data_IF_602996060986
#
_entry.id   IF_602996060986
#
_cell.length_a   1.000
_cell.length_b   1.000
_cell.length_c   1.000
_cell.angle_alpha   90.00
_cell.angle_beta   90.00
_cell.angle_gamma   90.00
#
_symmetry.space_group_name_H-M   'P 1'
#
loop_
_entity.id
_entity.type
_entity.pdbx_description
1 polymer ?
#
# COMPACT_ATOMS: atom_id res chain seq x y z
N UNK A 1 -17.68 -32.89 -13.75
CA UNK A 1 -19.02 -32.22 -13.24
C UNK A 1 -18.58 -30.71 -13.75
N UNK A 2 -19.62 -29.77 -14.79
CA UNK A 2 -19.08 -28.80 -15.22
C UNK A 2 -19.35 -27.36 -13.52
N UNK A 3 -18.99 -26.70 -13.22
CA UNK A 3 -19.53 -25.80 -12.48
C UNK A 3 -19.46 -24.49 -13.03
N UNK A 4 -20.91 -23.79 -12.73
CA UNK A 4 -20.87 -22.54 -13.17
C UNK A 4 -21.06 -21.50 -12.01
N UNK A 5 -20.38 -20.31 -11.98
CA UNK A 5 -20.28 -18.94 -11.31
C UNK A 5 -21.20 -18.25 -11.68
N UNK A 6 -22.10 -17.37 -11.12
CA UNK A 6 -22.47 -16.25 -11.47
C UNK A 6 -21.85 -15.49 -10.62
N UNK A 7 -20.85 -14.74 -10.96
CA UNK A 7 -20.86 -13.32 -9.87
C UNK A 7 -21.53 -11.66 -10.22
N UNK A 8 -21.80 -11.34 -8.84
CA UNK A 8 -22.14 -9.96 -8.46
C UNK A 8 -21.66 -8.75 -9.15
N UNK A 9 -22.17 -7.68 -9.77
CA UNK A 9 -21.23 -6.38 -10.23
C UNK A 9 -20.68 -6.08 -8.70
N UNK A 10 -19.36 -5.32 -8.85
CA UNK A 10 -18.55 -4.95 -8.11
C UNK A 10 -19.26 -3.36 -8.07
N UNK A 11 -19.74 -2.79 -8.81
CA UNK A 11 -20.22 -1.16 -8.50
C UNK A 11 -21.98 -1.34 -8.21
N UNK A 12 -22.66 -2.24 -7.68
CA UNK A 12 -24.01 -2.45 -7.33
C UNK A 12 -24.63 -1.87 -8.08
N UNK A 13 -25.08 -1.69 -9.01
CA UNK A 13 -25.60 -0.72 -10.28
C UNK A 13 -27.13 -1.90 -10.21
N UNK A 14 -27.40 -2.97 -9.99
CA UNK A 14 -28.54 -3.19 -10.06
C UNK A 14 -28.66 -4.55 -9.06
N UNK A 15 -29.35 -4.72 -8.02
CA UNK A 15 -29.72 -5.57 -7.07
C UNK A 15 -31.07 -6.18 -7.07
N UNK A 16 -31.36 -7.71 -7.65
CA UNK A 16 -32.54 -8.57 -7.73
C UNK A 16 -33.13 -9.22 -6.31
N UNK A 17 -33.61 -9.52 -5.75
CA UNK A 17 -34.22 -10.50 -5.18
C UNK A 17 -33.86 -11.65 -5.41
N UNK A 18 -33.39 -12.96 -4.69
CA UNK A 18 -32.96 -13.83 -4.79
C UNK A 18 -34.79 -14.81 -4.96
N UNK A 19 -34.60 -15.59 -6.23
CA UNK A 19 -36.00 -16.73 -6.14
C UNK A 19 -35.72 -17.56 -5.04
N UNK A 20 -37.25 -17.47 -4.30
CA UNK A 20 -37.63 -18.35 -3.30
C UNK A 20 -37.32 -19.40 -3.45
N UNK A 21 -37.52 -20.40 -4.35
CA UNK A 21 -36.86 -21.65 -4.54
C UNK A 21 -35.17 -21.89 -5.05
N UNK A 22 -34.60 -22.46 -4.13
CA UNK A 22 -33.06 -22.91 -4.63
C UNK A 22 -33.28 -24.48 -5.63
N UNK A 23 -32.92 -24.13 -6.69
CA UNK A 23 -32.75 -24.97 -7.96
C UNK A 23 -31.65 -26.04 -7.73
N UNK A 24 -32.23 -27.43 -7.57
CA UNK A 24 -30.71 -29.03 -7.21
C UNK A 24 -29.83 -28.65 -7.83
N UNK A 25 -29.84 -27.52 -8.53
CA UNK A 25 -28.15 -28.05 -9.33
C UNK A 25 -27.15 -26.81 -8.42
N UNK A 26 -27.73 -25.63 -7.57
CA UNK A 26 -27.16 -24.58 -7.00
C UNK A 26 -27.11 -24.94 -5.46
N UNK A 27 -25.40 -25.61 -5.39
CA UNK A 27 -25.06 -25.26 -4.29
C UNK A 27 -24.92 -24.10 -3.38
N UNK A 28 -24.81 -23.59 -3.54
CA UNK A 28 -24.82 -22.22 -2.83
C UNK A 28 -25.17 -21.00 -3.02
N UNK A 29 -26.12 -19.98 -2.33
CA UNK A 29 -26.46 -18.63 -2.69
C UNK A 29 -26.29 -17.86 -1.85
N UNK A 30 -25.49 -16.86 -1.87
CA UNK A 30 -26.03 -15.61 -1.22
C UNK A 30 -26.50 -13.98 -1.41
N UNK A 31 -27.33 -13.30 -1.13
CA UNK A 31 -27.51 -11.95 -1.30
C UNK A 31 -27.51 -10.64 -0.12
N UNK A 32 -25.93 -10.33 -0.62
CA UNK A 32 -25.82 -8.88 0.85
C UNK A 32 -26.32 -7.67 0.28
N UNK A 33 -26.62 -7.20 -0.73
CA UNK A 33 -27.18 -5.94 -1.51
C UNK A 33 -25.84 -4.96 -1.11
N UNK A 34 -24.67 -5.23 -0.70
CA UNK A 34 -23.51 -5.03 -1.36
C UNK A 34 -22.92 -4.98 -2.16
N UNK A 35 -22.16 -4.15 -2.76
CA UNK A 35 -20.95 -4.69 -3.88
C UNK A 35 -20.15 -5.54 -3.64
N UNK A 36 -20.02 -6.50 -4.60
CA UNK A 36 -18.70 -7.18 -4.42
C UNK A 36 -18.02 -8.31 -5.31
N UNK A 37 -16.42 -8.81 -4.94
CA UNK A 37 -15.80 -9.43 -6.04
C UNK A 37 -15.51 -10.44 -5.42
N UNK A 38 -15.23 -11.32 -6.48
CA UNK A 38 -14.64 -12.84 -6.54
C UNK A 38 -13.43 -13.05 -6.53
N UNK A 39 -12.38 -13.45 -6.06
CA UNK A 39 -11.19 -13.61 -6.60
C UNK A 39 -10.93 -15.27 -6.68
N UNK A 40 -10.31 -15.67 -8.43
CA UNK A 40 -10.31 -16.69 -8.52
C UNK A 40 -9.26 -17.29 -8.36
N UNK A 41 -8.57 -18.37 -7.82
CA UNK A 41 -7.12 -18.61 -7.42
C UNK A 41 -6.91 -20.07 -8.76
N UNK A 42 -5.72 -19.86 -9.40
CA UNK A 42 -5.83 -21.18 -9.92
C UNK A 42 -4.24 -21.70 -9.67
N UNK A 43 -4.43 -23.09 -9.61
CA UNK A 43 -2.88 -23.66 -9.62
C UNK A 43 -2.96 -25.15 -10.52
N UNK A 44 -1.85 -25.37 -10.51
CA UNK A 44 -1.86 -26.80 -11.13
C UNK A 44 -2.81 -27.65 -10.99
N UNK A 45 -3.32 -27.78 -9.35
CA UNK A 45 -3.78 -29.20 -8.82
C UNK A 45 -5.05 -28.41 -8.46
N UNK A 46 -5.07 -27.27 -8.60
CA UNK A 46 -6.35 -26.85 -7.86
C UNK A 46 -7.14 -25.67 -8.77
N UNK A 47 -8.54 -25.04 -8.38
CA UNK A 47 -9.64 -23.91 -8.55
C UNK A 47 -10.20 -23.69 -7.45
N UNK A 48 -10.03 -22.14 -7.08
CA UNK A 48 -10.81 -22.20 -6.17
C UNK A 48 -11.06 -20.24 -6.59
N UNK A 49 -12.60 -20.38 -5.95
CA UNK A 49 -13.34 -18.87 -5.96
C UNK A 49 -13.30 -18.41 -4.59
N UNK A 50 -13.39 -17.42 -4.06
CA UNK A 50 -13.79 -16.73 -2.77
C UNK A 50 -14.29 -15.56 -3.28
N UNK A 51 -15.68 -15.19 -3.22
CA UNK A 51 -16.39 -14.03 -3.21
C UNK A 51 -15.90 -12.74 -2.04
N UNK A 52 -15.64 -11.43 -1.73
CA UNK A 52 -15.47 -10.40 -0.76
C UNK A 52 -16.92 -9.72 -0.84
N UNK A 53 -17.18 -9.22 0.02
CA UNK A 53 -17.78 -7.64 0.51
C UNK A 53 -16.90 -6.51 0.14
N UNK A 54 -17.39 -5.56 -1.00
CA UNK A 54 -16.66 -4.50 -1.97
C UNK A 54 -16.03 -3.55 -0.87
N UNK A 55 -16.71 -3.14 0.01
CA UNK A 55 -16.56 -2.14 1.08
C UNK A 55 -15.50 -2.63 2.18
N UNK A 56 -15.89 -3.22 2.94
CA UNK A 56 -15.38 -4.24 3.60
C UNK A 56 -13.94 -4.98 4.05
N UNK A 57 -14.18 -5.58 3.07
CA UNK A 57 -12.87 -6.65 2.48
C UNK A 57 -13.08 -8.30 3.11
N UNK A 58 -13.83 -8.35 3.90
CA UNK A 58 -14.59 -9.52 3.79
C UNK A 58 -14.89 -10.46 2.86
N UNK A 59 -14.60 -11.90 3.42
CA UNK A 59 -15.77 -13.00 2.63
C UNK A 59 -16.64 -13.13 2.98
N UNK A 60 -17.48 -13.13 2.02
CA UNK A 60 -19.10 -12.83 1.98
C UNK A 60 -19.68 -14.21 2.81
N UNK A 61 -20.26 -14.09 3.75
CA UNK A 61 -21.05 -15.14 4.64
C UNK A 61 -21.87 -15.86 3.72
N UNK A 62 -22.58 -17.28 3.31
CA UNK A 62 -22.87 -17.92 2.57
C UNK A 62 -22.61 -18.42 1.43
N UNK A 63 -21.48 -17.54 1.02
CA UNK A 63 -20.21 -17.82 -0.24
C UNK A 63 -18.96 -18.20 -0.16
N UNK A 64 -19.53 -19.52 0.73
CA UNK A 64 -18.15 -20.23 0.75
C UNK A 64 -16.66 -20.03 -0.22
N UNK A 65 -15.71 -20.18 0.25
CA UNK A 65 -14.46 -20.34 -1.13
C UNK A 65 -14.87 -21.83 -1.49
N UNK A 66 -15.39 -21.86 -2.89
CA UNK A 66 -15.80 -23.53 -4.09
C UNK A 66 -13.94 -23.38 -4.35
N UNK A 67 -13.82 -25.00 -3.78
CA UNK A 67 -12.70 -25.27 -4.59
C UNK A 67 -12.75 -26.99 -4.64
N UNK A 68 -12.27 -26.75 -6.38
CA UNK A 68 -12.16 -27.96 -6.82
C UNK A 68 -10.85 -28.68 -6.93
N UNK A 69 -10.19 -30.06 -6.36
CA UNK A 69 -9.03 -29.98 -6.19
C UNK A 69 -8.85 -31.11 -7.55
N UNK A 70 -7.76 -31.29 -8.31
CA UNK A 70 -7.89 -32.28 -9.23
C UNK A 70 -7.38 -33.60 -8.60
N UNK A 71 -8.51 -34.81 -8.75
CA UNK A 71 -8.04 -35.99 -8.07
C UNK A 71 -6.89 -36.84 -8.81
N UNK A 72 -5.76 -37.28 -7.90
CA UNK A 72 -5.15 -38.08 -8.60
C UNK A 72 -5.81 -39.30 -9.84
N UNK A 73 -5.26 -39.60 -10.89
CA UNK A 73 -5.84 -40.37 -11.43
C UNK A 73 -5.64 -42.11 -10.77
N UNK A 74 -6.68 -42.82 -10.02
CA UNK A 74 -6.57 -44.10 -9.98
C UNK A 74 -6.66 -44.89 -11.12
N UNK A 75 -4.95 -44.86 -11.44
CA UNK A 75 -4.29 -45.92 -12.41
C UNK A 75 -4.74 -47.24 -11.74
N UNK A 76 -6.08 -47.78 -11.73
CA UNK A 76 -6.26 -49.23 -12.01
C UNK A 76 -5.54 -50.19 -12.88
N UNK A 77 -4.40 -50.54 -12.60
CA UNK A 77 -3.74 -51.94 -13.67
C UNK A 77 -4.20 -53.20 -12.63
N UNK A 78 -4.88 -53.77 -13.33
CA UNK A 78 -4.82 -55.14 -12.58
C UNK A 78 -3.33 -55.69 -12.89
N UNK A 79 -2.99 -56.31 -11.97
CA UNK A 79 -1.77 -57.14 -11.63
C UNK A 79 -1.85 -57.70 -10.64
N UNK A 80 -2.24 -59.14 -10.42
CA UNK A 80 -2.36 -60.35 -9.13
C UNK A 80 -0.62 -60.27 -9.05
N UNK A 81 -0.48 -60.14 -7.36
CA UNK A 81 0.56 -60.64 -7.11
C UNK A 81 2.00 -60.25 -7.03
N UNK A 82 2.47 -59.50 -5.57
CA UNK A 82 3.55 -60.11 -5.16
C UNK A 82 3.78 -59.40 -3.64
N UNK A 83 4.03 -59.91 -2.92
CA UNK A 83 4.00 -59.71 -1.46
C UNK A 83 5.22 -58.75 -1.19
N UNK A 84 5.53 -57.57 -0.65
CA UNK A 84 6.46 -56.71 -0.68
C UNK A 84 5.74 -55.32 0.81
N UNK A 85 6.56 -55.52 1.61
CA UNK A 85 6.69 -54.80 2.76
C UNK A 85 6.07 -53.34 2.65
N UNK A 86 5.01 -53.41 3.97
CA UNK A 86 4.70 -51.69 3.38
C UNK A 86 5.84 -50.73 4.27
N UNK A 87 6.08 -49.79 2.87
CA UNK A 87 6.19 -48.82 3.13
C UNK A 87 5.55 -47.51 3.27
N UNK A 88 5.92 -46.74 5.01
CA UNK A 88 5.48 -46.68 5.69
C UNK A 88 5.52 -44.63 5.28
N UNK A 89 4.59 -44.33 3.72
CA UNK A 89 4.22 -43.07 3.13
C UNK A 89 3.98 -42.09 4.37
N UNK A 90 4.68 -41.90 5.67
CA UNK A 90 4.18 -40.46 6.31
C UNK A 90 4.67 -39.57 5.04
N UNK A 91 3.88 -39.05 4.23
CA UNK A 91 3.71 -37.75 3.72
C UNK A 91 4.50 -36.59 4.69
N UNK A 92 5.38 -36.41 4.50
CA UNK A 92 5.93 -34.89 5.67
C UNK A 92 5.25 -34.00 4.92
N UNK A 93 4.15 -33.56 6.00
CA UNK A 93 4.02 -32.54 5.51
C UNK A 93 5.02 -31.23 5.90
N UNK A 94 4.74 -30.31 4.41
CA UNK A 94 5.37 -29.35 4.47
C UNK A 94 5.13 -27.88 5.18
N UNK A 95 6.50 -27.57 6.17
CA UNK A 95 6.39 -27.11 7.33
C UNK A 95 6.33 -25.14 6.71
N UNK A 96 6.00 -24.65 7.93
CA UNK A 96 5.17 -23.25 7.99
C UNK A 96 6.40 -22.64 7.93
N UNK A 97 6.74 -21.42 7.08
CA UNK A 97 7.72 -20.59 6.65
C UNK A 97 7.26 -19.32 6.99
N UNK A 98 8.36 -18.54 7.20
CA UNK A 98 7.68 -16.65 7.54
C UNK A 98 8.63 -15.87 6.73
N UNK A 99 8.18 -14.69 6.25
CA UNK A 99 9.31 -13.84 6.18
C UNK A 99 9.61 -12.88 7.08
N UNK A 100 10.71 -12.55 7.29
CA UNK A 100 11.45 -11.18 8.20
C UNK A 100 11.34 -10.43 7.42
N UNK A 101 11.04 -9.10 7.66
CA UNK A 101 11.01 -7.78 7.17
C UNK A 101 11.20 -6.66 7.69
N UNK A 102 11.77 -5.64 7.63
CA UNK A 102 11.35 -4.49 8.72
C UNK A 102 9.89 -3.90 7.81
N UNK A 103 8.70 -3.64 8.85
CA UNK A 103 7.25 -3.43 8.31
C UNK A 103 6.78 -1.94 7.70
N UNK A 104 7.72 -1.24 7.96
CA UNK A 104 7.66 0.16 7.18
C UNK A 104 9.07 0.48 7.41
N UNK A 105 9.17 1.83 5.70
CA UNK A 105 10.18 2.54 5.58
C UNK A 105 9.60 3.87 5.52
N UNK A 106 10.09 5.04 6.15
CA UNK A 106 9.90 6.30 5.66
C UNK A 106 11.02 7.18 4.86
N UNK A 107 11.10 7.32 3.83
CA UNK A 107 11.83 7.99 2.70
C UNK A 107 11.54 9.22 2.44
N UNK A 108 12.45 10.28 1.78
CA UNK A 108 12.21 11.51 1.44
C UNK A 108 12.37 11.31 -0.32
N UNK A 109 11.42 11.87 -1.13
CA UNK A 109 11.82 11.65 -2.79
C UNK A 109 13.15 11.95 -3.50
N UNK A 110 14.12 12.31 -1.76
CA UNK A 110 15.60 12.43 -2.61
C UNK A 110 16.09 10.72 -2.19
N UNK A 111 15.75 10.15 -1.55
CA UNK A 111 16.45 8.94 -0.88
C UNK A 111 16.05 8.06 -2.71
N UNK A 112 17.65 8.18 -3.51
CA UNK A 112 17.23 7.04 -4.55
C UNK A 112 16.92 6.06 -4.64
N UNK A 113 17.66 4.79 -3.82
CA UNK A 113 17.69 3.56 -3.71
C UNK A 113 17.62 2.84 -2.28
N UNK A 114 17.11 1.90 -2.06
CA UNK A 114 17.58 1.08 -0.02
C UNK A 114 17.06 -0.32 -0.92
N UNK A 115 17.61 -1.23 -0.06
CA UNK A 115 17.24 -2.71 0.05
C UNK A 115 16.59 -2.95 1.28
N UNK A 116 15.61 -3.96 0.94
CA UNK A 116 14.46 -4.38 2.07
C UNK A 116 15.06 -5.11 2.82
N UNK A 117 15.86 -5.98 2.65
CA UNK A 117 16.78 -6.87 3.64
C UNK A 117 15.57 -8.05 3.65
N UNK A 118 14.49 -8.72 3.26
CA UNK A 118 13.79 -9.23 2.67
C UNK A 118 14.54 -10.92 3.55
N UNK A 119 13.86 -11.67 4.12
CA UNK A 119 14.72 -12.82 4.84
C UNK A 119 13.32 -13.91 4.58
N UNK A 120 13.58 -15.66 4.21
CA UNK A 120 12.88 -16.40 5.04
C UNK A 120 13.25 -17.39 5.61
N UNK A 121 12.70 -18.17 6.74
CA UNK A 121 13.52 -19.25 7.43
C UNK A 121 13.29 -20.78 6.88
N UNK A 122 12.33 -20.44 5.50
CA UNK A 122 12.40 -21.73 4.60
C UNK A 122 13.54 -21.53 3.77
N UNK A 123 13.32 -22.41 2.43
CA UNK A 123 14.30 -22.42 1.07
C UNK A 123 13.09 -21.96 0.26
N UNK A 124 12.21 -21.66 0.43
CA UNK A 124 11.20 -20.32 -0.56
C UNK A 124 11.67 -19.44 -1.37
N UNK A 125 11.86 -19.33 -2.91
CA UNK A 125 12.17 -18.14 -3.42
C UNK A 125 11.66 -16.98 -2.87
N UNK A 126 12.44 -15.62 -2.76
CA UNK A 126 11.44 -14.26 -2.82
C UNK A 126 11.60 -13.86 -3.75
N UNK A 127 10.13 -13.50 -3.89
CA UNK A 127 9.68 -12.89 -4.97
C UNK A 127 8.97 -11.18 -4.29
N UNK A 128 8.61 -9.85 -5.20
CA UNK A 128 8.58 -8.58 -4.36
C UNK A 128 7.90 -7.95 -5.82
N UNK A 129 6.72 -7.50 -5.57
CA UNK A 129 5.97 -6.60 -5.51
C UNK A 129 5.40 -5.40 -5.35
N UNK A 130 5.24 -4.02 -6.13
CA UNK A 130 5.08 -2.92 -5.59
C UNK A 130 3.40 -2.59 -5.76
N UNK A 131 2.54 -2.39 -4.80
CA UNK A 131 1.06 -1.38 -5.42
C UNK A 131 1.22 -0.33 -5.98
N UNK A 132 2.49 0.67 -5.88
CA UNK A 132 2.23 1.45 -6.62
C UNK A 132 3.69 2.02 -7.29
N UNK A 133 4.11 1.41 -8.89
CA UNK A 133 5.06 1.89 -9.26
C UNK A 133 5.40 3.31 -9.61
N UNK A 134 4.50 4.38 -9.74
CA UNK A 134 4.95 6.11 -9.16
C UNK A 134 5.31 6.01 -8.43
N UNK A 135 4.91 5.42 -6.86
CA UNK A 135 5.38 6.14 -5.86
C UNK A 135 7.30 5.27 -5.34
N UNK A 136 7.31 4.14 -5.42
CA UNK A 136 8.51 3.27 -5.49
C UNK A 136 8.42 1.90 -6.45
N UNK A 137 9.35 1.26 -7.24
CA UNK A 137 9.49 0.22 -7.96
C UNK A 137 10.20 -0.65 -6.96
N UNK A 138 10.41 -1.94 -7.25
CA UNK A 138 11.30 -3.48 -6.51
C UNK A 138 11.87 -4.04 -7.46
N UNK A 139 13.03 -4.46 -7.54
CA UNK A 139 13.07 -5.16 -8.35
C UNK A 139 13.04 -6.96 -7.93
N UNK A 140 13.72 -7.91 -8.40
CA UNK A 140 14.10 -8.86 -7.56
C UNK A 140 14.80 -9.19 -6.44
N UNK A 141 15.80 -8.77 -6.31
CA UNK A 141 17.00 -8.73 -5.21
C UNK A 141 16.34 -7.91 -4.03
N UNK A 142 14.73 -7.45 -4.31
CA UNK A 142 14.15 -6.79 -3.36
C UNK A 142 15.17 -4.81 -2.80
N UNK A 143 15.56 -4.90 -4.36
CA UNK A 143 16.26 -3.08 -4.10
C UNK A 143 15.09 -2.47 -4.78
N UNK A 144 14.34 -1.72 -3.58
CA UNK A 144 13.92 -0.38 -4.05
C UNK A 144 14.09 0.90 -4.57
N UNK A 145 13.36 1.36 -5.70
CA UNK A 145 14.17 2.95 -6.07
C UNK A 145 12.73 3.67 -5.93
N UNK A 146 12.93 5.11 -4.84
CA UNK A 146 11.96 5.75 -4.72
C UNK A 146 12.07 7.17 -5.91
N UNK A 147 10.16 6.86 -6.56
CA UNK A 147 10.11 7.46 -7.94
C UNK A 147 9.38 8.96 -7.38
N UNK A 148 8.82 9.05 -6.53
CA UNK A 148 7.59 10.41 -6.62
C UNK A 148 6.89 10.28 -4.64
N UNK A 149 7.05 11.52 -4.10
CA UNK A 149 5.99 11.30 -2.66
C UNK A 149 4.89 10.41 -2.45
N UNK A 150 4.34 9.77 -1.91
CA UNK A 150 3.21 9.10 -1.99
C UNK A 150 3.35 7.75 -0.64
N UNK A 151 2.66 6.71 -0.94
CA UNK A 151 2.76 5.46 -0.09
C UNK A 151 2.63 4.46 -0.82
N UNK A 152 3.61 3.27 -0.91
CA UNK A 152 3.45 1.96 -1.73
C UNK A 152 3.78 1.06 -0.60
N UNK A 153 2.51 0.02 -0.88
CA UNK A 153 3.27 -1.40 -0.09
C UNK A 153 4.05 -2.13 -0.97
N UNK A 154 4.71 -2.94 -0.52
CA UNK A 154 5.65 -3.88 -1.57
C UNK A 154 5.08 -5.39 -0.67
N UNK A 155 4.69 -6.13 -1.25
CA UNK A 155 4.52 -7.52 -1.19
C UNK A 155 5.52 -8.25 -1.43
N UNK A 156 6.16 -8.59 -0.31
CA UNK A 156 7.09 -10.16 -0.54
C UNK A 156 6.27 -11.56 -0.32
N UNK A 157 6.79 -12.32 -1.53
CA UNK A 157 6.52 -13.67 -1.40
C UNK A 157 7.63 -14.57 -1.18
N UNK A 158 7.87 -15.42 -0.41
CA UNK A 158 8.23 -16.50 -0.41
C UNK A 158 7.46 -18.21 -1.30
N UNK A 159 8.09 -18.36 -2.03
CA UNK A 159 7.64 -19.60 -2.34
C UNK A 159 7.49 -20.89 -2.06
N UNK A 160 6.22 -22.16 -2.00
CA UNK A 160 5.96 -22.74 -2.06
C UNK A 160 7.16 -24.17 -1.94
N UNK A 161 7.81 -25.04 -1.26
CA UNK A 161 8.72 -26.00 -1.36
C UNK A 161 7.97 -27.06 -1.38
N UNK A 162 8.58 -28.16 -1.57
CA UNK A 162 8.48 -29.80 -1.18
C UNK A 162 8.57 -29.24 0.91
N UNK A 163 9.56 -28.72 1.06
CA UNK A 163 9.36 -28.67 2.65
C UNK A 163 8.50 -27.80 3.08
N UNK A 164 8.49 -26.21 2.94
CA UNK A 164 7.51 -25.05 3.57
C UNK A 164 6.85 -24.85 2.66
N UNK A 165 5.16 -24.14 2.93
CA UNK A 165 4.19 -24.00 2.78
C UNK A 165 4.87 -22.46 1.72
N UNK A 166 4.10 -21.92 1.12
CA UNK A 166 4.35 -20.65 0.62
C UNK A 166 4.18 -19.23 1.86
N UNK A 167 4.84 -17.95 1.83
CA UNK A 167 4.60 -17.20 2.79
C UNK A 167 4.39 -16.05 2.49
N UNK A 168 4.11 -15.06 2.88
CA UNK A 168 3.38 -13.43 2.37
C UNK A 168 4.09 -12.63 3.50
N UNK A 169 4.35 -11.43 3.20
CA UNK A 169 4.49 -10.62 4.23
C UNK A 169 4.49 -8.88 3.32
N UNK A 170 3.58 -8.06 3.70
CA UNK A 170 3.90 -6.53 2.79
C UNK A 170 4.29 -5.55 4.17
N UNK A 171 5.21 -4.47 3.60
CA UNK A 171 5.98 -3.87 3.88
C UNK A 171 5.86 -2.37 3.18
N UNK A 172 5.05 -1.64 4.17
CA UNK A 172 4.67 0.27 3.80
C UNK A 172 6.03 0.61 3.54
N UNK A 173 5.79 1.73 2.36
CA UNK A 173 7.00 2.47 1.66
C UNK A 173 6.37 3.70 2.07
N UNK A 174 6.51 4.75 3.33
CA UNK A 174 6.22 6.12 2.66
C UNK A 174 7.41 7.15 2.31
N UNK A 175 7.35 7.57 1.24
CA UNK A 175 8.28 8.82 0.71
C UNK A 175 7.58 10.08 1.25
N UNK A 176 8.13 11.01 1.61
CA UNK A 176 8.03 12.13 1.47
C UNK A 176 8.44 13.50 0.32
N UNK A 177 7.94 14.48 0.46
CA UNK A 177 8.34 15.37 -0.49
C UNK A 177 9.32 16.13 -0.15
N UNK A 178 10.96 16.42 -1.21
CA UNK A 178 11.78 16.69 -0.04
C UNK A 178 11.46 18.46 0.14
N UNK A 179 12.91 18.71 1.07
CA UNK A 179 12.75 19.82 1.87
C UNK A 179 12.77 21.09 0.92
N UNK A 180 12.06 22.04 1.14
CA UNK A 180 11.79 23.34 0.67
C UNK A 180 13.25 24.09 1.52
N UNK A 181 13.51 25.08 -0.18
CA UNK A 181 14.33 26.60 0.04
C UNK A 181 13.88 27.34 -0.09
N UNK A 182 14.22 28.58 0.79
CA UNK A 182 13.00 29.59 1.49
C UNK A 182 13.88 30.88 1.32
N UNK A 183 13.30 32.10 0.50
CA UNK A 183 14.06 33.38 1.05
C UNK A 183 12.36 34.29 1.62
N UNK A 184 13.17 35.52 1.64
CA UNK A 184 12.32 36.18 2.31
C UNK A 184 12.65 37.50 1.72
N UNK A 185 11.64 38.58 1.51
CA UNK A 185 11.33 39.66 0.29
C UNK A 185 10.49 40.69 1.37
N UNK A 186 11.54 41.18 2.63
CA UNK A 186 10.94 42.84 3.02
C UNK A 186 11.37 44.08 2.41
N UNK A 187 10.53 44.20 1.55
CA UNK A 187 10.75 45.66 0.58
C UNK A 187 9.43 46.53 1.37
N UNK A 188 8.45 46.21 1.33
CA UNK A 188 7.38 46.76 2.17
C UNK A 188 7.22 47.17 3.59
N UNK A 189 7.29 48.27 4.20
CA UNK A 189 6.54 48.71 5.09
C UNK A 189 5.85 47.65 5.88
N UNK A 190 5.79 47.27 6.78
CA UNK A 190 4.93 46.34 7.43
C UNK A 190 4.38 44.74 7.16
N UNK A 191 5.19 44.21 6.31
CA UNK A 191 4.93 43.56 5.33
C UNK A 191 6.49 42.36 5.18
N UNK A 192 6.18 41.18 5.14
CA UNK A 192 7.23 39.98 5.27
C UNK A 192 6.47 39.33 3.82
N UNK A 193 7.21 39.24 2.55
CA UNK A 193 7.17 37.73 1.39
C UNK A 193 8.16 37.08 1.68
N UNK A 194 7.10 35.78 1.85
CA UNK A 194 8.10 34.63 2.30
C UNK A 194 7.72 33.62 0.73
N UNK A 195 9.01 33.57 -0.02
CA UNK A 195 9.07 32.83 -1.29
C UNK A 195 9.39 31.52 -1.02
N UNK A 196 9.43 30.34 -2.15
CA UNK A 196 9.95 28.91 -2.11
C UNK A 196 9.84 28.80 -3.49
N UNK A 197 10.72 27.53 -3.54
CA UNK A 197 10.78 26.73 -5.01
C UNK A 197 9.30 26.01 -5.01
N UNK A 198 8.70 25.65 -6.46
CA UNK A 198 8.00 25.04 -7.06
C UNK A 198 7.93 23.31 -6.50
N UNK A 199 7.45 22.38 -6.15
CA UNK A 199 7.60 21.08 -5.67
C UNK A 199 6.68 20.67 -6.64
N UNK A 200 6.39 20.18 -8.04
CA UNK A 200 5.72 19.70 -8.91
C UNK A 200 5.09 18.56 -8.43
N UNK A 201 5.63 17.42 -7.47
CA UNK A 201 5.48 16.14 -6.99
C UNK A 201 4.84 16.31 -5.99
N UNK A 202 4.39 17.55 -5.12
CA UNK A 202 3.41 18.11 -3.98
C UNK A 202 2.25 18.13 -3.99
N UNK A 203 0.97 17.97 -2.64
CA UNK A 203 0.24 17.94 -3.05
C UNK A 203 -0.34 19.79 -2.65
N UNK A 204 0.68 20.43 -1.96
CA UNK A 204 0.84 21.70 -1.55
C UNK A 204 1.81 21.97 -0.47
N UNK A 205 2.14 23.50 0.27
CA UNK A 205 2.82 23.28 1.21
C UNK A 205 2.19 24.22 2.51
N UNK A 206 3.24 23.81 3.64
CA UNK A 206 2.76 24.79 4.88
C UNK A 206 3.94 25.75 5.13
N UNK A 207 3.01 27.05 5.19
CA UNK A 207 4.04 27.87 5.85
C UNK A 207 4.09 28.46 7.35
N UNK A 208 4.96 28.38 7.74
CA UNK A 208 5.05 28.64 9.29
C UNK A 208 6.22 29.85 9.58
N UNK A 209 5.21 31.04 10.23
CA UNK A 209 5.76 32.26 10.82
C UNK A 209 5.63 32.49 12.24
N UNK A 210 6.61 33.16 12.68
CA UNK A 210 6.53 33.56 14.23
C UNK A 210 7.57 34.50 14.71
N UNK A 211 7.42 35.47 15.49
CA UNK A 211 7.95 36.49 15.98
C UNK A 211 9.05 35.90 16.97
N UNK A 212 9.25 34.58 16.96
CA UNK A 212 10.38 33.43 17.95
C UNK A 212 10.88 32.95 17.24
N UNK A 213 12.15 32.73 17.97
CA UNK A 213 13.32 31.94 17.06
C UNK A 213 12.55 30.32 17.29
N UNK A 214 11.77 30.04 18.14
CA UNK A 214 11.58 28.74 18.81
C UNK A 214 10.67 28.77 18.22
N UNK A 215 9.62 29.17 17.68
CA UNK A 215 8.35 28.88 16.95
C UNK A 215 7.35 28.80 17.84
N UNK A 216 7.35 29.48 19.29
CA UNK A 216 6.13 29.64 19.95
C UNK A 216 5.48 30.33 19.44
N UNK A 217 4.41 30.26 19.88
CA UNK A 217 3.03 31.26 19.17
C UNK A 217 3.00 31.89 17.56
N UNK A 218 3.46 30.53 16.59
CA UNK A 218 3.68 30.47 15.56
C UNK A 218 1.98 30.62 14.54
N UNK A 219 2.32 31.15 13.83
CA UNK A 219 0.84 30.84 12.49
C UNK A 219 1.28 29.90 11.74
N UNK A 220 0.29 29.24 10.82
CA UNK A 220 0.58 28.40 10.38
C UNK A 220 -0.60 28.78 9.10
N UNK A 221 -0.05 28.49 7.77
CA UNK A 221 -0.96 28.70 6.94
C UNK A 221 -0.37 28.10 5.06
N UNK A 222 -1.89 26.95 5.29
CA UNK A 222 -1.51 26.28 3.87
C UNK A 222 -1.84 26.94 2.70
N UNK A 223 -1.16 26.35 1.81
CA UNK A 223 -1.37 26.87 0.60
C UNK A 223 -1.17 26.25 -0.60
N UNK A 224 -1.82 26.22 -1.85
CA UNK A 224 -1.93 25.11 -3.29
C UNK A 224 -0.80 24.77 -3.78
N UNK A 225 -0.58 23.68 -4.88
CA UNK A 225 0.90 23.06 -4.79
C UNK A 225 0.63 24.33 -6.04
N UNK A 226 0.69 25.33 -6.55
CA UNK A 226 0.53 26.29 -7.58
C UNK A 226 1.02 27.61 -6.70
N UNK A 227 1.02 27.42 -5.49
CA UNK A 227 1.40 28.74 -5.18
C UNK A 227 2.82 28.91 -4.80
N UNK A 228 3.76 29.51 -4.70
CA UNK A 228 5.47 29.91 -4.40
C UNK A 228 5.38 30.70 -3.72
N UNK A 229 4.47 31.88 -3.26
CA UNK A 229 4.73 32.66 -2.01
C UNK A 229 3.46 33.07 -1.10
N UNK A 230 4.02 33.83 -0.03
CA UNK A 230 3.10 34.15 0.69
C UNK A 230 3.37 35.43 1.58
N UNK A 231 2.51 36.38 1.19
CA UNK A 231 2.52 38.02 1.72
C UNK A 231 2.17 37.86 3.05
N UNK A 232 2.73 38.33 3.98
CA UNK A 232 1.84 38.50 5.57
C UNK A 232 2.47 40.13 5.59
N UNK A 233 1.11 40.70 6.01
CA UNK A 233 0.57 41.99 6.27
C UNK A 233 0.50 42.24 7.58
N UNK A 234 0.66 43.39 8.32
CA UNK A 234 0.16 44.05 9.65
C UNK A 234 1.65 43.17 10.50
N UNK A 235 2.70 42.96 10.29
CA UNK A 235 4.01 43.03 11.08
C UNK A 235 4.36 44.29 11.64
N UNK A 236 4.68 44.32 13.03
CA UNK A 236 5.51 45.48 13.73
C UNK A 236 6.69 45.55 13.18
N UNK A 237 6.57 46.93 13.10
CA UNK A 237 8.12 47.65 12.37
C UNK A 237 9.01 47.14 13.56
N UNK A 238 10.31 47.02 12.96
CA UNK A 238 11.38 46.96 14.05
C UNK A 238 11.55 45.63 14.96
N UNK A 239 10.38 44.27 14.58
CA UNK A 239 10.23 43.15 14.92
C UNK A 239 10.65 41.68 14.07
N UNK A 240 11.31 41.66 14.41
CA UNK A 240 12.34 40.47 13.22
C UNK A 240 11.29 38.86 13.75
N UNK A 241 10.92 38.52 12.96
CA UNK A 241 9.99 37.48 12.43
C UNK A 241 10.96 36.22 11.57
N UNK A 242 10.62 34.82 12.15
CA UNK A 242 11.33 33.83 11.90
C UNK A 242 10.36 33.10 10.87
N UNK A 243 10.60 32.70 9.56
CA UNK A 243 9.56 31.65 8.65
C UNK A 243 10.35 30.56 8.55
N UNK A 244 9.61 29.04 8.07
CA UNK A 244 10.05 28.23 7.43
C UNK A 244 8.50 27.63 6.97
N UNK A 245 9.24 26.55 5.63
CA UNK A 245 7.88 26.05 4.69
C UNK A 245 8.58 24.31 4.74
N UNK A 246 7.38 23.81 4.20
CA UNK A 246 7.51 21.87 3.83
C UNK A 246 6.66 22.26 2.96
N UNK A 247 6.95 20.86 2.03
CA UNK A 247 5.60 20.70 1.09
C UNK A 247 5.20 19.61 1.83
N UNK A 248 3.83 19.14 0.96
CA UNK A 248 3.17 17.86 1.87
C UNK A 248 2.60 17.04 0.39
N UNK A 249 2.10 16.02 0.47
CA UNK A 249 1.54 14.99 -0.53
C UNK A 249 0.83 14.58 0.43
N UNK A 250 -1.03 14.76 -0.44
CA UNK A 250 -2.21 13.74 0.45
C UNK A 250 -2.24 12.54 -0.38
N UNK A 251 -2.20 11.66 0.79
CA UNK A 251 -2.85 10.29 0.20
C UNK A 251 -4.11 9.82 0.86
N UNK A 252 -5.23 9.06 0.51
CA UNK A 252 -6.43 9.15 1.27
C UNK A 252 -6.52 9.70 1.94
N UNK A 253 -7.06 11.15 1.77
CA UNK A 253 -6.88 12.25 2.83
C UNK A 253 -5.78 12.52 3.95
N UNK A 254 -5.24 11.68 4.10
CA UNK A 254 -3.82 12.11 5.31
C UNK A 254 -2.73 12.34 4.28
N UNK A 255 -1.82 13.93 5.22
CA UNK A 255 -0.85 14.37 4.81
C UNK A 255 0.64 13.60 5.18
N UNK A 256 0.97 13.31 4.44
CA UNK A 256 2.30 13.28 4.01
C UNK A 256 3.60 14.44 3.85
N UNK A 257 4.18 14.88 5.25
CA UNK A 257 4.51 15.64 4.90
C UNK A 257 6.47 16.30 4.93
N UNK A 258 6.87 16.81 3.96
CA UNK A 258 8.64 16.67 4.02
C UNK A 258 9.03 17.55 5.10
N UNK A 259 10.35 17.64 5.69
CA UNK A 259 11.22 18.33 6.30
C UNK A 259 10.78 19.77 6.40
N UNK A 260 10.78 20.48 6.77
CA UNK A 260 10.12 21.81 7.21
C UNK A 260 12.06 22.47 6.53
N UNK A 261 12.55 23.85 6.37
CA UNK A 261 12.86 24.52 5.00
C UNK A 261 13.96 24.91 6.61
N UNK A 262 15.18 25.28 6.42
CA UNK A 262 15.89 25.89 7.31
C UNK A 262 15.40 27.55 7.76
N UNK A 263 15.27 27.41 8.81
CA UNK A 263 14.48 29.04 9.05
C UNK A 263 15.40 30.00 8.59
N UNK A 264 14.36 31.24 8.66
CA UNK A 264 15.19 32.16 7.54
C UNK A 264 14.51 33.38 8.84
N UNK A 265 14.94 34.26 8.88
CA UNK A 265 14.56 35.86 9.47
C UNK A 265 14.45 36.95 8.73
N UNK A 266 13.90 37.97 9.15
CA UNK A 266 14.19 39.20 8.63
C UNK A 266 13.33 40.30 9.25
N UNK A 267 14.05 41.52 9.95
CA UNK A 267 13.49 42.37 10.77
C UNK A 267 13.07 43.41 10.46
N UNK A 268 11.16 43.26 10.49
CA UNK A 268 10.47 44.47 9.37
C UNK A 268 10.38 46.10 9.32
N UNK A 269 10.70 46.36 8.35
CA UNK A 269 11.01 47.67 7.98
C UNK A 269 9.58 48.78 7.78
#
# INVERSE_FOLDING_TARGET
GTVYLEANSATGSKFYNLITAKQDFISERSQTWTPSYSVVNVTDDSFEVTTYDAETGKVLDGSSSYKIVKKAEDTKKDDANSNTTKKDDTKVQAKDQTITATASYKKSETSKVFKLNAKTNGNGKLTYTTSNKSVATVDANGKVTVKAPGVATITVKAAATTDYKAASKTVTVTVAPKKQSISLVNKIKKQLTIKWKKNTKASGYEVVYSANKKFTGKKTVRKAKTTTSYKVKGLKKGKTYYAKVRSYKTVNGKRIYGAYSTAKKATIK
#
